data_IF_656759840411
#
_entry.id   IF_656759840411
#
_cell.length_a   1.000
_cell.length_b   1.000
_cell.length_c   1.000
_cell.angle_alpha   90.00
_cell.angle_beta   90.00
_cell.angle_gamma   90.00
#
_symmetry.space_group_name_H-M   'P 1'
#
loop_
_entity.id
_entity.type
_entity.pdbx_description
1 polymer ?
#
# COMPACT_ATOMS: atom_id res chain seq x y z
N UNK A 1 26.09 -38.54 6.72
CA UNK A 1 25.34 -39.08 7.28
C UNK A 1 23.45 -38.45 7.12
N UNK A 2 23.04 -39.12 6.64
CA UNK A 2 21.47 -38.74 6.10
C UNK A 2 20.35 -38.07 7.20
N UNK A 3 19.66 -37.02 6.88
CA UNK A 3 18.80 -36.33 7.86
C UNK A 3 17.09 -36.81 8.22
N UNK A 4 17.12 -38.19 7.82
CA UNK A 4 15.95 -39.56 7.97
C UNK A 4 16.01 -39.98 9.18
N UNK A 5 15.84 -39.93 10.24
CA UNK A 5 16.15 -40.79 11.55
C UNK A 5 15.68 -39.68 12.83
N UNK A 6 15.09 -38.89 12.48
CA UNK A 6 14.85 -37.52 13.92
C UNK A 6 13.57 -37.76 14.08
N UNK A 7 12.48 -38.22 13.27
CA UNK A 7 11.19 -37.88 12.95
C UNK A 7 10.17 -39.14 13.79
N UNK A 8 10.92 -40.15 14.42
CA UNK A 8 10.35 -41.19 14.84
C UNK A 8 10.17 -41.46 16.04
N UNK A 9 10.19 -40.48 17.27
CA UNK A 9 10.00 -40.35 18.54
C UNK A 9 9.16 -39.36 19.49
N UNK A 10 8.22 -38.96 18.94
CA UNK A 10 6.78 -38.41 19.22
C UNK A 10 5.51 -38.50 19.33
N UNK A 11 5.14 -40.37 19.41
CA UNK A 11 3.80 -40.34 19.41
C UNK A 11 3.61 -40.87 21.22
N UNK A 12 2.71 -39.61 21.27
CA UNK A 12 2.39 -39.84 22.79
C UNK A 12 1.54 -38.47 23.21
N UNK A 13 0.39 -37.76 22.77
CA UNK A 13 0.13 -36.91 23.49
C UNK A 13 -1.56 -37.37 22.59
N UNK A 14 -2.30 -37.58 23.53
CA UNK A 14 -3.84 -37.41 23.42
C UNK A 14 -4.52 -36.13 23.09
N UNK A 15 -4.67 -35.26 21.87
CA UNK A 15 -5.21 -34.37 21.37
C UNK A 15 -6.99 -34.38 21.58
N UNK A 16 -7.49 -34.30 23.08
CA UNK A 16 -8.92 -33.94 22.90
C UNK A 16 -9.23 -32.75 22.10
N UNK A 17 -10.53 -32.75 21.34
CA UNK A 17 -11.24 -31.54 21.23
C UNK A 17 -10.89 -30.84 19.99
N UNK A 18 -11.93 -31.34 19.09
CA UNK A 18 -11.46 -30.15 18.08
C UNK A 18 -12.55 -28.65 18.62
N UNK A 19 -11.55 -27.87 19.02
CA UNK A 19 -11.97 -26.42 18.99
C UNK A 19 -12.26 -25.88 17.65
N UNK A 20 -13.31 -26.12 17.66
CA UNK A 20 -14.25 -25.11 15.98
C UNK A 20 -14.05 -23.44 16.89
N UNK A 21 -12.67 -23.17 16.12
CA UNK A 21 -13.01 -21.56 16.12
C UNK A 21 -13.24 -21.30 14.95
N UNK A 22 -14.93 -20.72 15.37
CA UNK A 22 -15.81 -19.81 14.67
C UNK A 22 -15.20 -18.32 15.34
N UNK A 23 -14.23 -18.51 14.25
CA UNK A 23 -14.07 -16.66 14.06
C UNK A 23 -15.20 -15.94 14.06
N UNK A 24 -16.20 -15.60 15.28
CA UNK A 24 -16.84 -14.38 14.85
C UNK A 24 -16.18 -13.20 14.48
N UNK A 25 -16.53 -13.06 13.23
CA UNK A 25 -15.79 -11.90 12.44
C UNK A 25 -15.78 -10.87 12.92
N UNK A 26 -14.09 -10.47 13.09
CA UNK A 26 -13.70 -9.07 13.66
C UNK A 26 -14.40 -8.03 13.17
N UNK A 27 -15.59 -7.39 13.95
CA UNK A 27 -16.44 -6.50 12.59
C UNK A 27 -15.44 -5.53 12.04
N UNK A 28 -16.25 -6.04 10.68
CA UNK A 28 -15.44 -5.28 9.27
C UNK A 28 -16.14 -4.35 8.79
N UNK A 29 -16.85 -3.78 9.74
CA UNK A 29 -17.28 -2.44 8.98
C UNK A 29 -16.00 -1.01 9.12
N UNK A 30 -14.85 -1.65 10.19
CA UNK A 30 -13.70 -0.52 9.78
C UNK A 30 -12.80 -0.64 8.34
N UNK A 31 -13.49 -1.56 7.29
CA UNK A 31 -12.80 -2.00 6.18
C UNK A 31 -13.39 -1.28 5.12
N UNK A 32 -12.88 -1.55 3.99
CA UNK A 32 -13.48 -0.77 2.39
C UNK A 32 -12.74 -2.42 1.90
N UNK A 33 -13.76 -2.99 1.26
CA UNK A 33 -13.83 -4.36 0.27
C UNK A 33 -13.05 -3.19 -0.77
N UNK A 34 -11.83 -4.06 -1.37
CA UNK A 34 -11.41 -3.62 -2.86
C UNK A 34 -10.96 -4.59 -3.26
N UNK A 35 -11.69 -4.88 -4.09
CA UNK A 35 -11.52 -6.05 -5.31
C UNK A 35 -10.47 -6.54 -5.96
N UNK A 36 -9.82 -7.50 -5.98
CA UNK A 36 -8.83 -7.86 -6.76
C UNK A 36 -8.67 -7.55 -8.04
N UNK A 37 -7.95 -7.22 -9.21
CA UNK A 37 -7.40 -6.91 -10.34
C UNK A 37 -6.25 -7.58 -10.41
N UNK A 38 -6.51 -7.49 -12.10
CA UNK A 38 -5.02 -8.00 -12.96
C UNK A 38 -4.98 -6.74 -13.78
N UNK A 39 -3.50 -6.09 -13.66
CA UNK A 39 -3.10 -5.23 -14.42
C UNK A 39 -1.56 -5.97 -15.28
N UNK A 40 -1.58 -6.04 -16.52
CA UNK A 40 -0.41 -7.31 -17.26
C UNK A 40 -0.18 -8.35 -16.37
N UNK A 41 1.11 -8.26 -16.39
CA UNK A 41 1.55 -9.30 -15.51
C UNK A 41 1.57 -9.52 -13.39
N UNK A 42 1.22 -7.95 -12.60
CA UNK A 42 0.60 -7.85 -12.12
C UNK A 42 -0.92 -7.65 -11.68
N UNK A 43 -0.99 -8.65 -10.40
CA UNK A 43 -2.26 -9.30 -10.06
C UNK A 43 -2.06 -8.63 -8.25
N UNK A 44 -2.92 -8.61 -7.53
CA UNK A 44 -4.06 -8.77 -6.38
C UNK A 44 -5.49 -9.40 -6.19
N UNK A 45 -5.08 -9.96 -4.64
CA UNK A 45 -6.22 -10.63 -4.25
C UNK A 45 -7.36 -9.60 -3.60
N UNK A 46 -8.61 -9.99 -3.46
CA UNK A 46 -9.55 -8.98 -2.77
C UNK A 46 -8.57 -8.63 -1.32
N UNK A 47 -8.75 -7.21 -1.28
CA UNK A 47 -8.16 -6.86 0.09
C UNK A 47 -9.33 -6.01 1.05
N UNK A 48 -8.82 -5.81 2.14
CA UNK A 48 -9.93 -4.99 3.09
C UNK A 48 -8.91 -4.16 3.86
N UNK A 49 -8.84 -3.01 3.47
CA UNK A 49 -8.28 -1.75 3.73
C UNK A 49 -9.33 -0.58 4.47
N UNK A 50 -8.76 -0.58 5.89
CA UNK A 50 -9.13 -0.05 6.64
C UNK A 50 -9.36 1.78 6.38
N UNK A 51 -10.57 2.10 7.14
CA UNK A 51 -11.05 3.45 6.68
C UNK A 51 -10.14 4.06 7.68
N UNK A 52 -9.52 3.85 8.90
CA UNK A 52 -8.53 4.77 9.48
C UNK A 52 -7.04 4.48 9.14
N UNK A 53 -6.19 5.66 9.19
CA UNK A 53 -4.74 5.56 9.28
C UNK A 53 -4.52 5.14 10.52
N UNK A 54 -3.52 4.67 10.74
CA UNK A 54 -2.67 4.27 12.28
C UNK A 54 -1.38 4.25 11.82
N UNK A 55 -0.79 4.22 13.18
CA UNK A 55 0.85 3.52 13.08
C UNK A 55 1.42 5.35 12.72
N UNK A 56 0.70 6.44 13.25
CA UNK A 56 1.29 7.51 13.07
C UNK A 56 2.66 8.10 14.10
N UNK A 57 3.55 8.36 13.10
CA UNK A 57 5.02 9.10 13.77
C UNK A 57 5.77 8.04 13.62
N UNK A 58 5.82 6.99 12.80
CA UNK A 58 6.62 5.82 12.79
C UNK A 58 7.49 5.99 10.92
N UNK A 59 8.45 5.66 10.37
CA UNK A 59 8.74 5.70 9.85
C UNK A 59 8.60 4.64 9.04
N UNK A 60 9.20 4.28 7.65
CA UNK A 60 8.82 3.48 6.95
C UNK A 60 8.92 1.72 7.01
N UNK A 61 10.12 1.33 7.82
CA UNK A 61 10.48 0.26 8.13
C UNK A 61 9.80 -0.36 9.85
N UNK A 62 9.08 0.72 10.41
CA UNK A 62 8.98 0.47 11.56
C UNK A 62 7.14 0.84 11.07
N UNK A 63 6.68 1.35 10.09
CA UNK A 63 5.26 1.35 9.51
C UNK A 63 5.08 -0.20 9.50
N UNK A 64 6.01 -0.85 8.84
CA UNK A 64 6.01 -2.25 8.09
C UNK A 64 5.99 -2.79 8.81
N UNK A 65 6.81 -3.10 10.20
CA UNK A 65 6.96 -4.04 11.32
C UNK A 65 5.41 -3.83 12.08
N UNK A 66 5.51 -2.88 12.24
CA UNK A 66 3.72 -2.35 13.32
C UNK A 66 3.14 -3.59 12.42
N UNK A 67 2.48 -3.35 11.03
CA UNK A 67 1.57 -4.00 10.14
C UNK A 67 1.94 -5.11 10.09
N UNK A 68 3.20 -5.91 10.27
CA UNK A 68 3.39 -7.26 10.43
C UNK A 68 3.26 -8.30 10.95
N UNK A 69 3.37 -7.35 12.54
CA UNK A 69 2.51 -7.76 13.75
C UNK A 69 1.51 -8.64 13.71
N UNK A 70 0.36 -7.45 13.21
CA UNK A 70 -0.66 -7.19 12.82
C UNK A 70 -1.46 -8.49 11.75
N UNK A 71 -0.54 -8.67 11.42
CA UNK A 71 -1.38 -9.88 10.25
C UNK A 71 -1.55 -9.23 8.90
N UNK A 72 -0.99 -7.86 8.79
CA UNK A 72 -1.40 -6.92 7.76
C UNK A 72 0.01 -6.48 7.07
N UNK A 73 -0.75 -5.48 5.87
CA UNK A 73 0.69 -4.82 5.06
C UNK A 73 0.24 -3.26 4.51
N UNK A 74 0.80 -2.76 3.72
CA UNK A 74 0.77 -1.85 3.52
C UNK A 74 -0.06 -1.69 1.87
N UNK A 75 -0.89 -0.79 1.21
CA UNK A 75 -0.69 -0.63 -0.23
C UNK A 75 0.23 -0.36 -1.13
N UNK A 76 0.52 -0.90 -2.03
CA UNK A 76 1.66 -0.61 -3.03
C UNK A 76 0.96 0.88 -3.89
N UNK A 77 1.44 1.22 -4.70
CA UNK A 77 1.01 2.13 -5.24
C UNK A 77 0.13 1.93 -5.94
N UNK A 78 0.15 1.03 -7.07
CA UNK A 78 -0.92 0.36 -7.59
C UNK A 78 -2.75 0.35 -7.08
N UNK A 79 -2.78 -0.57 -6.10
CA UNK A 79 -3.84 -1.19 -5.39
C UNK A 79 -4.15 0.39 -4.21
N UNK A 80 -2.86 0.94 -4.26
CA UNK A 80 -3.08 2.26 -3.59
C UNK A 80 -4.30 3.49 -4.69
N UNK A 81 -3.96 3.73 -6.05
CA UNK A 81 -4.63 4.38 -6.61
C UNK A 81 -5.96 3.40 -7.18
N UNK A 82 -5.84 2.33 -7.39
CA UNK A 82 -7.54 1.13 -7.43
C UNK A 82 -8.28 1.43 -6.29
N UNK A 83 -7.84 2.24 -5.25
CA UNK A 83 -8.46 2.45 -3.72
C UNK A 83 -8.70 3.75 -3.91
N UNK A 84 -8.22 4.64 -4.50
CA UNK A 84 -8.60 6.09 -4.89
C UNK A 84 -9.59 5.83 -5.93
N UNK A 85 -9.53 5.73 -6.98
CA UNK A 85 -10.66 5.48 -7.46
C UNK A 85 -12.42 5.11 -7.25
N UNK A 86 -12.17 3.89 -6.46
CA UNK A 86 -13.02 3.16 -5.54
C UNK A 86 -13.31 4.31 -4.47
N UNK A 87 -13.11 5.29 -4.06
CA UNK A 87 -13.40 6.11 -3.74
C UNK A 87 -14.09 7.27 -3.90
N UNK A 88 -13.57 7.40 -5.15
CA UNK A 88 -13.52 8.69 -5.71
C UNK A 88 -15.64 7.96 -6.77
N UNK A 89 -15.31 7.33 -7.06
CA UNK A 89 -17.12 6.41 -7.94
C UNK A 89 -17.94 6.35 -6.76
N UNK A 90 -17.35 6.31 -5.47
CA UNK A 90 -18.24 6.54 -4.34
C UNK A 90 -19.41 5.02 -4.38
N UNK A 91 -18.53 4.46 -4.64
CA UNK A 91 -19.71 3.68 -4.77
C UNK A 91 -18.14 1.53 -4.18
N UNK A 92 -18.33 1.35 -3.10
CA UNK A 92 -17.97 0.51 -2.42
C UNK A 92 -18.71 -0.64 -1.22
N UNK A 93 -18.25 -1.40 -0.69
CA UNK A 93 -18.33 -2.05 0.37
C UNK A 93 -17.83 -2.35 1.35
N UNK A 94 -18.23 -2.08 2.29
CA UNK A 94 -17.47 -2.53 4.01
C UNK A 94 -16.89 -4.28 3.86
N UNK A 95 -16.25 -4.44 4.81
CA UNK A 95 -15.73 -5.98 4.75
C UNK A 95 -17.35 -7.11 5.12
N UNK A 96 -18.42 -6.84 5.05
CA UNK A 96 -19.21 -7.43 5.53
C UNK A 96 -19.58 -7.68 4.34
N UNK A 97 -19.51 -7.01 3.07
CA UNK A 97 -20.56 -6.42 1.68
C UNK A 97 -21.71 -5.90 2.02
N UNK A 98 -21.49 -4.89 2.85
CA UNK A 98 -22.45 -3.79 3.26
C UNK A 98 -22.21 -2.75 2.37
N UNK A 99 -23.35 -2.05 1.77
CA UNK A 99 -22.96 -0.66 0.41
C UNK A 99 -22.31 -0.01 1.76
N UNK A 100 -21.37 0.76 1.68
CA UNK A 100 -20.70 2.01 1.85
C UNK A 100 -21.69 3.29 1.72
N UNK A 101 -22.40 4.09 2.77
CA UNK A 101 -22.63 5.56 2.25
C UNK A 101 -22.04 6.20 1.20
N UNK A 102 -22.24 6.64 0.08
CA UNK A 102 -21.67 6.73 -1.28
C UNK A 102 -21.09 8.95 -0.44
N UNK A 103 -21.20 9.49 0.24
CA UNK A 103 -20.74 10.97 1.46
C UNK A 103 -19.50 10.36 2.19
N UNK A 104 -19.94 9.05 2.58
CA UNK A 104 -18.43 8.30 3.51
C UNK A 104 -16.95 8.43 2.55
N UNK A 105 -17.50 8.01 1.70
CA UNK A 105 -16.61 7.07 0.84
C UNK A 105 -16.06 8.75 -0.05
N UNK A 106 -17.06 9.84 -0.40
CA UNK A 106 -16.56 11.00 -0.92
C UNK A 106 -15.84 11.66 -0.30
N UNK A 107 -15.91 11.29 1.09
CA UNK A 107 -15.36 12.33 2.23
C UNK A 107 -14.10 11.78 2.80
N UNK A 108 -13.62 10.48 2.73
CA UNK A 108 -12.50 9.89 2.70
C UNK A 108 -11.77 10.21 1.41
N UNK A 109 -12.49 10.74 0.00
CA UNK A 109 -11.66 10.91 -1.21
C UNK A 109 -10.97 11.94 -0.84
N UNK A 110 -11.95 12.95 -0.71
CA UNK A 110 -11.51 14.24 0.15
C UNK A 110 -10.37 14.50 1.07
N UNK A 111 -10.75 13.95 2.49
CA UNK A 111 -9.79 13.70 3.21
C UNK A 111 -8.56 13.42 2.86
N UNK A 112 -8.48 12.61 1.65
CA UNK A 112 -6.66 12.04 1.10
C UNK A 112 -6.54 13.71 0.69
N UNK A 113 -7.33 13.67 -0.86
CA UNK A 113 -6.99 14.52 -1.72
C UNK A 113 -6.67 16.07 -1.43
N UNK A 114 -7.42 16.56 -0.76
CA UNK A 114 -7.50 18.32 -0.54
C UNK A 114 -6.35 18.37 0.41
N UNK A 115 -5.79 19.48 0.17
CA UNK A 115 -4.79 20.82 0.75
C UNK A 115 -5.03 21.02 1.88
N UNK A 116 -4.38 20.41 3.07
CA UNK A 116 -4.86 20.49 4.53
C UNK A 116 -3.70 21.47 5.36
N UNK A 117 -4.15 21.84 6.25
CA UNK A 117 -3.28 21.99 7.20
C UNK A 117 -3.84 21.54 9.20
N UNK A 118 -3.01 20.87 9.46
CA UNK A 118 -1.72 20.20 9.43
C UNK A 118 -1.49 19.54 8.44
N UNK A 119 -0.29 19.27 7.84
CA UNK A 119 0.76 18.07 7.23
C UNK A 119 0.23 17.09 7.23
N UNK A 120 -0.43 16.18 5.97
CA UNK A 120 -0.86 14.47 6.60
C UNK A 120 -0.27 13.58 5.42
N UNK A 121 0.38 12.73 5.83
CA UNK A 121 0.76 11.43 5.03
C UNK A 121 0.02 10.52 4.92
N UNK A 122 0.75 9.23 4.35
CA UNK A 122 0.44 7.98 4.33
C UNK A 122 1.58 7.12 3.55
N UNK A 123 2.27 6.30 4.33
CA UNK A 123 3.53 5.71 3.13
C UNK A 123 3.15 4.37 2.47
N UNK A 124 3.41 4.30 1.20
CA UNK A 124 3.26 2.62 0.50
C UNK A 124 4.16 2.32 0.38
N UNK A 125 3.79 1.36 0.23
CA UNK A 125 4.26 -0.51 -0.24
C UNK A 125 5.78 0.23 -1.29
N UNK A 126 5.74 0.61 -1.43
CA UNK A 126 7.21 1.08 -2.78
C UNK A 126 8.39 1.23 -2.33
N UNK A 127 10.02 0.51 -2.53
CA UNK A 127 10.90 0.87 -2.04
C UNK A 127 11.86 1.37 -4.11
N UNK A 128 12.41 2.21 -3.77
CA UNK A 128 13.56 2.63 -5.25
C UNK A 128 14.39 2.14 -5.30
N UNK A 129 15.23 1.23 -5.83
CA UNK A 129 16.62 0.95 -6.07
C UNK A 129 17.19 1.09 -7.18
N UNK A 130 18.69 1.36 -7.44
CA UNK A 130 19.25 0.87 -8.82
C UNK A 130 19.59 -0.26 -8.83
N UNK A 131 19.31 -1.33 -9.98
CA UNK A 131 20.12 -2.55 -9.55
C UNK A 131 21.85 -2.67 -9.95
N UNK A 132 21.94 -3.22 -9.30
CA UNK A 132 23.63 -3.30 -9.35
C UNK A 132 24.21 -3.43 -10.75
N UNK A 133 23.98 -4.36 -11.61
CA UNK A 133 23.79 -4.60 -12.81
C UNK A 133 24.10 -3.65 -14.02
N UNK A 134 22.80 -3.18 -14.38
CA UNK A 134 22.72 -2.95 -15.16
C UNK A 134 22.27 -0.99 -14.80
N UNK A 135 22.06 -0.81 -13.88
CA UNK A 135 22.28 0.94 -13.25
C UNK A 135 20.57 1.02 -13.69
N UNK A 136 19.72 -0.03 -13.84
CA UNK A 136 18.24 0.65 -14.23
C UNK A 136 17.67 0.63 -12.71
N UNK A 137 16.54 1.80 -13.02
CA UNK A 137 15.79 1.57 -11.60
C UNK A 137 14.74 0.64 -11.52
N UNK A 138 14.56 -0.05 -10.29
CA UNK A 138 13.41 -0.86 -10.06
C UNK A 138 12.65 -0.28 -8.42
N UNK A 139 11.52 -0.98 -8.66
CA UNK A 139 10.24 -1.25 -7.63
C UNK A 139 10.15 -2.50 -6.80
N UNK A 140 10.59 -1.82 -5.58
CA UNK A 140 10.63 -3.45 -4.77
C UNK A 140 9.31 -3.29 -3.80
N UNK A 141 8.34 -3.70 -3.52
CA UNK A 141 7.05 -4.05 -3.27
C UNK A 141 7.10 -5.23 -2.35
N UNK A 142 5.49 -5.46 -1.72
CA UNK A 142 5.06 -6.70 -0.35
C UNK A 142 5.84 -7.20 0.25
N UNK A 143 6.75 -5.65 0.49
CA UNK A 143 7.59 -6.03 1.74
C UNK A 143 7.58 -7.14 2.95
N UNK A 144 8.14 -7.48 3.59
CA UNK A 144 7.75 -9.16 4.52
C UNK A 144 8.86 -8.87 5.75
N UNK A 145 8.41 -8.78 7.04
CA UNK A 145 9.70 -9.33 7.87
C UNK A 145 9.95 -10.88 7.62
N UNK A 146 10.94 -11.22 7.76
CA UNK A 146 11.88 -12.53 8.01
C UNK A 146 13.20 -12.01 8.88
N UNK A 147 12.77 -12.96 10.05
CA UNK A 147 14.00 -12.69 11.16
C UNK A 147 14.32 -10.72 11.56
N UNK A 148 13.29 -10.20 11.83
CA UNK A 148 13.41 -8.95 11.84
C UNK A 148 13.77 -8.30 10.97
N UNK A 149 14.45 -8.79 9.53
CA UNK A 149 14.83 -7.96 8.50
C UNK A 149 13.19 -7.79 7.65
N UNK A 150 13.30 -6.44 6.79
CA UNK A 150 12.35 -6.31 6.25
C UNK A 150 12.93 -6.63 4.70
N UNK A 151 11.83 -7.47 3.49
CA UNK A 151 12.55 -7.80 2.25
C UNK A 151 11.47 -7.46 1.39
N UNK A 152 11.79 -7.13 0.34
CA UNK A 152 10.67 -7.58 -0.80
C UNK A 152 10.38 -9.05 -1.04
N UNK A 153 9.25 -9.05 -1.39
CA UNK A 153 8.64 -10.28 -2.54
C UNK A 153 8.80 -9.86 -3.80
N UNK A 154 8.91 -9.24 -4.58
CA UNK A 154 9.18 -8.60 -5.61
C UNK A 154 10.12 -7.58 -6.09
N UNK A 155 10.64 -7.82 -6.93
CA UNK A 155 11.53 -6.19 -7.44
C UNK A 155 11.74 -6.40 -9.03
N UNK A 156 11.20 -5.35 -9.60
CA UNK A 156 10.22 -5.07 -11.09
C UNK A 156 11.20 -4.07 -11.46
N UNK A 157 11.70 -4.27 -12.82
CA UNK A 157 12.07 -3.12 -13.81
C UNK A 157 10.91 -2.21 -13.92
N UNK A 158 11.48 -1.24 -13.35
CA UNK A 158 10.62 0.14 -13.48
C UNK A 158 10.35 0.72 -15.02
N UNK A 159 9.62 0.48 -16.37
CA UNK A 159 9.31 0.24 -16.93
C UNK A 159 8.13 1.96 -17.18
N UNK A 160 8.44 2.82 -18.60
CA UNK A 160 7.25 3.92 -18.79
C UNK A 160 6.54 4.21 -17.67
N UNK A 161 7.75 5.06 -16.79
CA UNK A 161 6.82 5.98 -15.44
C UNK A 161 7.34 7.24 -16.24
N UNK A 162 6.63 8.28 -15.43
CA UNK A 162 7.20 10.14 -15.46
C UNK A 162 8.64 10.30 -14.87
N UNK A 163 9.98 10.15 -14.84
CA UNK A 163 11.07 10.50 -14.63
C UNK A 163 11.29 11.60 -13.92
N UNK A 164 10.54 12.47 -14.27
CA UNK A 164 10.88 14.04 -13.61
C UNK A 164 9.79 14.60 -12.38
N UNK A 165 10.09 15.02 -11.69
CA UNK A 165 9.25 16.12 -11.12
C UNK A 165 8.51 16.55 -11.59
N UNK A 166 7.01 16.79 -11.07
CA UNK A 166 5.89 17.92 -12.19
C UNK A 166 5.07 18.93 -11.23
N UNK A 167 5.91 19.61 -11.14
CA UNK A 167 5.02 21.12 -10.12
C UNK A 167 4.40 21.83 -11.58
N UNK A 168 3.33 22.71 -11.51
CA UNK A 168 2.19 22.56 -10.40
C UNK A 168 1.93 20.92 -10.12
N UNK A 169 2.05 20.17 -11.16
CA UNK A 169 1.59 18.90 -10.93
C UNK A 169 1.16 17.80 -12.03
N UNK A 170 0.80 16.71 -12.24
CA UNK A 170 0.04 15.65 -13.11
C UNK A 170 -1.55 15.83 -12.75
N UNK A 171 -1.99 15.35 -14.02
CA UNK A 171 -3.22 15.08 -14.00
C UNK A 171 -4.02 14.05 -13.26
N UNK A 172 -4.63 14.08 -12.00
CA UNK A 172 -5.24 13.30 -10.97
C UNK A 172 -6.40 12.06 -11.51
N UNK A 173 -6.81 12.62 -12.38
CA UNK A 173 -7.96 11.74 -13.15
C UNK A 173 -7.46 11.04 -14.18
N UNK A 174 -6.25 11.40 -15.29
CA UNK A 174 -5.92 10.98 -16.55
C UNK A 174 -4.62 10.05 -15.36
N UNK A 175 -3.95 10.28 -14.28
CA UNK A 175 -3.01 9.17 -13.59
C UNK A 175 -3.94 7.68 -12.91
N UNK A 176 -5.28 8.16 -12.48
CA UNK A 176 -5.62 7.34 -12.11
C UNK A 176 -6.57 6.34 -13.13
N UNK A 177 -6.82 6.79 -14.39
CA UNK A 177 -7.17 6.18 -15.56
C UNK A 177 -5.63 5.47 -16.78
N UNK A 178 -4.74 5.86 -16.58
CA UNK A 178 -3.77 5.65 -17.56
C UNK A 178 -2.61 5.07 -17.04
N UNK A 179 -2.82 4.49 -15.74
CA UNK A 179 -1.27 4.49 -14.96
C UNK A 179 -0.53 3.12 -15.39
N UNK A 180 0.67 3.45 -15.06
CA UNK A 180 1.49 2.10 -15.00
C UNK A 180 1.16 0.84 -14.55
N UNK A 181 1.93 -0.34 -14.65
CA UNK A 181 1.45 -1.71 -13.91
C UNK A 181 2.08 -1.75 -12.90
N UNK A 182 3.27 -0.87 -12.37
CA UNK A 182 2.84 -0.32 -10.89
C UNK A 182 2.58 0.47 -10.29
N UNK A 183 1.87 1.21 -10.76
CA UNK A 183 0.71 2.27 -10.25
C UNK A 183 1.30 3.91 -10.42
N UNK A 184 2.29 3.95 -11.29
CA UNK A 184 3.07 4.99 -11.23
C UNK A 184 2.53 6.33 -12.81
N UNK A 185 2.40 6.90 -12.94
CA UNK A 185 2.18 7.83 -13.56
C UNK A 185 2.92 7.83 -15.09
N UNK A 186 2.43 7.64 -15.92
CA UNK A 186 3.32 7.65 -17.42
C UNK A 186 3.91 8.35 -17.97
N UNK A 187 4.74 8.55 -18.60
CA UNK A 187 5.67 9.48 -19.65
C UNK A 187 5.08 10.97 -19.76
N UNK A 188 4.25 10.11 -20.44
CA UNK A 188 2.99 11.60 -21.20
C UNK A 188 1.85 11.63 -20.63
N UNK A 189 1.94 11.42 -19.40
CA UNK A 189 0.63 12.62 -18.64
C UNK A 189 0.67 14.11 -18.08
N UNK A 190 -0.80 14.16 -18.68
CA UNK A 190 -1.12 15.68 -18.59
C UNK A 190 -0.36 16.14 -17.68
N UNK A 191 -0.38 17.84 -17.79
CA UNK A 191 -0.38 18.20 -16.26
C UNK A 191 -1.54 18.75 -15.23
N UNK A 192 -1.47 19.04 -14.24
CA UNK A 192 -2.60 19.11 -13.54
C UNK A 192 -1.96 19.47 -12.31
N UNK A 193 -2.78 19.21 -11.26
CA UNK A 193 -2.31 20.18 -9.53
C UNK A 193 -2.29 19.47 -8.80
N UNK A 194 -2.14 17.64 -9.07
CA UNK A 194 -1.70 16.78 -8.21
C UNK A 194 -0.23 16.58 -8.21
N UNK A 195 0.64 17.33 -7.09
CA UNK A 195 2.14 17.26 -6.74
C UNK A 195 2.86 16.30 -7.49
N UNK A 196 3.95 15.57 -7.93
CA UNK A 196 4.76 14.50 -8.57
C UNK A 196 5.89 14.66 -8.27
N UNK A 197 6.47 14.08 -7.75
CA UNK A 197 7.70 13.67 -7.25
C UNK A 197 8.58 12.41 -7.84
N UNK A 198 9.57 12.48 -8.57
CA UNK A 198 9.53 11.11 -9.26
C UNK A 198 10.37 9.95 -8.50
N UNK A 199 10.69 9.02 -8.82
CA UNK A 199 11.02 8.12 -7.95
C UNK A 199 12.56 7.81 -7.82
N UNK A 200 13.24 8.24 -7.18
CA UNK A 200 15.24 7.83 -7.25
C UNK A 200 15.88 6.81 -6.51
N UNK A 201 17.13 6.59 -6.19
CA UNK A 201 17.94 5.26 -5.56
C UNK A 201 17.33 5.70 -4.15
N UNK A 202 17.28 4.44 -3.63
CA UNK A 202 16.62 4.96 -2.00
C UNK A 202 15.83 5.97 -1.25
N UNK A 203 14.85 5.88 -2.70
CA UNK A 203 13.39 6.47 -1.84
C UNK A 203 12.69 5.57 -1.05
N UNK A 204 11.73 5.98 -0.87
CA UNK A 204 10.12 5.22 -1.03
C UNK A 204 9.06 5.79 -1.09
N UNK A 205 7.55 5.65 -1.14
CA UNK A 205 6.87 6.22 -1.92
C UNK A 205 5.84 7.12 -0.43
N UNK A 206 5.08 8.16 -0.58
CA UNK A 206 4.27 8.89 0.22
C UNK A 206 3.54 9.34 -0.49
N UNK A 207 2.29 9.04 -0.04
CA UNK A 207 0.91 10.35 -0.40
C UNK A 207 1.03 11.06 0.46
N UNK A 208 0.67 12.70 0.09
CA UNK A 208 0.78 13.80 1.26
C UNK A 208 -0.51 14.76 0.37
N UNK A 209 -0.97 15.12 1.54
CA UNK A 209 -1.70 16.52 1.54
C UNK A 209 -0.57 17.81 2.86
N UNK A 210 -0.57 18.89 2.41
CA UNK A 210 -0.33 20.15 3.12
C UNK A 210 -0.99 21.34 2.84
N UNK A 211 -0.60 22.53 3.55
CA UNK A 211 -1.34 23.60 3.42
C UNK A 211 -1.06 24.60 1.81
N UNK A 212 -0.22 23.72 1.28
CA UNK A 212 -0.13 24.55 -0.62
C UNK A 212 -0.76 23.25 -0.92
N UNK A 213 -0.08 21.91 -1.17
CA UNK A 213 -0.28 20.74 -2.16
C UNK A 213 -0.84 19.65 -1.89
N UNK A 214 -1.70 18.74 -2.30
CA UNK A 214 -1.29 17.56 -2.55
C UNK A 214 -0.71 16.51 -3.65
N UNK A 215 0.11 15.51 -3.15
CA UNK A 215 0.56 14.91 -4.13
C UNK A 215 1.50 13.12 -3.69
N UNK A 216 2.05 12.73 -4.46
CA UNK A 216 3.02 11.76 -4.89
C UNK A 216 3.98 12.12 -4.82
N UNK A 217 4.62 11.69 -4.00
CA UNK A 217 6.33 11.88 -3.55
C UNK A 217 6.83 10.29 -3.11
N UNK A 218 7.76 10.02 -4.65
CA UNK A 218 8.57 9.21 -4.81
C UNK A 218 9.65 9.23 -3.89
N UNK A 219 10.24 10.00 -3.88
CA UNK A 219 11.88 10.69 -3.80
C UNK A 219 11.89 10.93 -1.96
N UNK A 220 10.92 10.10 -1.43
CA UNK A 220 11.25 10.27 0.41
C UNK A 220 11.80 9.17 0.74
N UNK A 221 12.94 9.78 1.75
CA UNK A 221 13.72 9.20 2.60
C UNK A 221 12.67 7.82 3.36
N UNK A 222 13.21 6.77 4.06
CA UNK A 222 12.53 5.73 4.49
C UNK A 222 12.46 5.77 6.01
N UNK A 223 13.58 6.76 5.98
CA UNK A 223 13.84 7.34 8.26
C UNK A 223 13.01 8.38 8.34
N UNK A 224 12.37 8.54 7.30
CA UNK A 224 12.06 10.21 7.91
C UNK A 224 10.48 9.66 8.72
N UNK A 225 9.99 10.83 9.50
CA UNK A 225 9.08 10.11 10.51
C UNK A 225 7.90 11.84 10.29
N UNK A 226 6.69 12.04 10.63
CA UNK A 226 5.98 13.27 10.56
C UNK A 226 4.70 12.50 12.15
N UNK A 227 4.45 13.43 12.90
CA UNK A 227 3.05 12.84 13.38
C UNK A 227 2.32 13.09 12.10
N UNK A 228 2.09 13.75 11.33
CA UNK A 228 0.81 13.47 10.50
C UNK A 228 1.17 12.02 9.43
N UNK A 229 2.30 11.50 9.83
CA UNK A 229 2.41 10.37 8.69
C UNK A 229 2.10 9.58 9.39
N UNK A 230 0.99 8.51 8.67
CA UNK A 230 0.05 6.57 9.40
C UNK A 230 0.17 6.08 7.83
N UNK A 231 -0.13 4.88 8.13
CA UNK A 231 -0.33 3.96 7.30
C UNK A 231 -2.24 3.58 7.06
N UNK A 232 -2.43 3.04 6.10
CA UNK A 232 -3.48 2.64 6.58
C UNK A 232 -3.54 0.84 6.24
N UNK A 233 -4.35 -0.05 7.24
CA UNK A 233 -3.71 -1.30 7.27
C UNK A 233 -4.54 -2.29 6.37
N UNK A 234 -4.18 -3.05 5.62
CA UNK A 234 -4.69 -3.69 4.66
C UNK A 234 -4.32 -5.37 5.03
N UNK A 235 -5.85 -6.10 4.65
CA UNK A 235 -5.58 -7.60 4.86
C UNK A 235 -6.12 -8.35 3.29
N UNK A 236 -5.92 -9.45 3.38
CA UNK A 236 -6.20 -10.15 2.21
C UNK A 236 -7.72 -10.89 2.51
N UNK A 237 -9.37 -10.80 2.10
CA UNK A 237 -9.93 -10.88 1.98
C UNK A 237 -10.01 -12.44 2.31
N UNK A 238 -10.56 -13.13 3.13
CA UNK A 238 -10.16 -14.89 2.84
C UNK A 238 -11.69 -15.23 2.74
#
# INVERSE_FOLDING_TARGET
>A
MPIDQYFDKLEGVRTSDKIRFTSKSANDKGYIFLEGKSHGSYSYRDLLISCEKSHFGLNWFNAHHALHRENSFMLNIRQYVDFLSLLKIGRGFDGNGQRIDESILLKMAYDILEIKDPWQGEWLDADFKVNPTDKSLIINYDHRTFNNKLQPAHFILLEDYLSDNKNPGIDLEQWIDTLTRHGLPPSNIKSGNLWYFAPINNSVAVFFANSGRAGLDCNRGATYRSPGLGVRRVKIKT
#
